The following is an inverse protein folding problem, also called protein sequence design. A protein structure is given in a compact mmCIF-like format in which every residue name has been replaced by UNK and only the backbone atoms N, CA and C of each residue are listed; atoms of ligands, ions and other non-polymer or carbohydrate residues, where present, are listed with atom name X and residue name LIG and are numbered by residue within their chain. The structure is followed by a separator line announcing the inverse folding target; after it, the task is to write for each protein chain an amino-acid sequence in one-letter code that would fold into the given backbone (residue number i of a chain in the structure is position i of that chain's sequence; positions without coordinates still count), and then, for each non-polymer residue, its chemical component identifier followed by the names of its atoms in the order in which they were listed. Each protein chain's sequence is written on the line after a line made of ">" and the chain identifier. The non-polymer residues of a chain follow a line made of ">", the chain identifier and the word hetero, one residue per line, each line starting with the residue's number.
data_IF_926689434534
#
_entry.id   IF_926689434534
#
_cell.length_a   1.000
_cell.length_b   1.000
_cell.length_c   1.000
_cell.angle_alpha   90.00
_cell.angle_beta   90.00
_cell.angle_gamma   90.00
#
_symmetry.space_group_name_H-M   'P 1'
#
loop_
_entity.id
_entity.type
_entity.pdbx_description
1 polymer ?
#
# COMPACT_ATOMS: atom_id res chain seq x y z
N UNK A 1 -5.66 10.03 -7.77
CA UNK A 1 -5.47 9.82 -8.68
C UNK A 1 -4.84 8.24 -8.44
N UNK A 2 -4.99 7.35 -7.02
CA UNK A 2 -4.88 6.28 -6.14
C UNK A 2 -6.26 6.01 -6.22
N UNK A 3 -6.98 6.49 -5.15
CA UNK A 3 -8.34 6.60 -4.83
C UNK A 3 -8.98 6.94 -5.94
N UNK A 4 -9.19 7.56 -6.88
CA UNK A 4 -9.78 7.84 -7.94
C UNK A 4 -9.92 6.23 -8.91
N UNK A 5 -8.20 5.99 -9.10
CA UNK A 5 -8.41 4.41 -9.69
C UNK A 5 -9.15 3.32 -9.12
N UNK A 6 -9.02 2.81 -7.47
CA UNK A 6 -9.39 1.81 -6.93
C UNK A 6 -10.95 2.29 -6.68
N UNK A 7 -11.74 3.73 -6.39
CA UNK A 7 -12.68 3.86 -5.95
C UNK A 7 -13.09 3.91 -4.78
N UNK A 8 -12.05 3.31 -4.19
CA UNK A 8 -11.49 3.61 -2.57
C UNK A 8 -11.00 4.40 -1.85
N UNK A 9 -11.43 4.49 -0.92
CA UNK A 9 -10.48 5.86 0.35
C UNK A 9 -9.70 5.03 0.89
N UNK A 10 -10.83 4.49 1.54
CA UNK A 10 -10.14 3.47 2.79
C UNK A 10 -10.54 1.54 2.18
N UNK A 11 -9.87 0.75 2.90
CA UNK A 11 -10.12 -0.32 2.84
C UNK A 11 -9.39 -1.16 3.59
N UNK A 12 -9.69 -2.01 4.94
CA UNK A 12 -9.22 -3.26 5.15
C UNK A 12 -8.78 -4.35 4.57
N UNK A 13 -7.49 -4.62 4.63
CA UNK A 13 -7.04 -6.02 4.00
C UNK A 13 -6.80 -6.80 5.09
N UNK A 14 -6.93 -8.61 5.20
CA UNK A 14 -6.67 -9.48 6.17
C UNK A 14 -5.84 -10.38 5.50
N UNK A 15 -4.67 -11.16 6.44
CA UNK A 15 -4.00 -12.08 6.09
C UNK A 15 -3.67 -12.55 7.22
N UNK A 16 -2.90 -13.50 7.32
CA UNK A 16 -2.48 -14.39 8.48
C UNK A 16 -1.26 -14.14 8.61
N UNK A 17 -0.63 -13.49 9.72
CA UNK A 17 0.87 -13.33 10.36
C UNK A 17 1.31 -12.17 10.16
N UNK A 18 2.73 -12.24 10.42
CA UNK A 18 3.15 -10.29 9.45
C UNK A 18 3.63 -11.04 8.25
N UNK A 19 3.85 -9.74 7.28
CA UNK A 19 3.90 -10.30 6.11
C UNK A 19 5.02 -9.27 6.01
N UNK A 20 5.95 -9.44 4.76
CA UNK A 20 7.06 -8.47 4.67
C UNK A 20 6.55 -7.25 3.28
N UNK A 21 6.65 -6.17 3.87
CA UNK A 21 6.01 -4.46 2.67
C UNK A 21 5.99 -4.74 1.41
N UNK A 22 6.74 -6.00 0.93
CA UNK A 22 6.59 -6.12 -0.53
C UNK A 22 5.46 -7.27 -0.89
N UNK A 23 4.90 -8.14 0.04
CA UNK A 23 4.10 -8.83 -0.39
C UNK A 23 2.64 -8.22 -0.03
N UNK A 24 2.49 -7.72 1.02
CA UNK A 24 1.16 -6.71 1.09
C UNK A 24 1.17 -5.78 0.10
N UNK A 25 2.27 -5.20 -0.99
CA UNK A 25 2.44 -4.92 -2.08
C UNK A 25 1.61 -5.30 -3.19
N UNK A 26 2.43 -6.97 -3.68
CA UNK A 26 1.57 -7.59 -4.55
C UNK A 26 0.21 -8.12 -3.93
N UNK A 27 -0.39 -8.12 -2.99
CA UNK A 27 -1.82 -8.79 -2.75
C UNK A 27 -2.49 -6.96 -2.85
N UNK A 28 -2.14 -5.80 -2.00
CA UNK A 28 -3.22 -4.88 -2.98
C UNK A 28 -3.06 -4.69 -4.48
N UNK A 29 -2.18 -4.91 -5.38
CA UNK A 29 -1.93 -4.97 -6.58
C UNK A 29 -2.88 -6.34 -7.62
N UNK A 30 -2.70 -7.22 -6.98
CA UNK A 30 -3.45 -8.42 -7.18
C UNK A 30 -5.01 -7.85 -6.88
N UNK A 31 -5.76 -7.16 -5.93
CA UNK A 31 -6.97 -6.83 -5.61
C UNK A 31 -7.09 -5.52 -6.35
N UNK A 32 -6.40 -4.54 -6.83
CA UNK A 32 -6.59 -3.65 -7.25
C UNK A 32 -5.45 -3.49 -8.79
N UNK A 33 -5.87 -3.99 -9.30
CA UNK A 33 -4.83 -4.24 -11.06
C UNK A 33 -4.84 -2.90 -11.39
N UNK A 34 -5.40 -1.72 -10.90
CA UNK A 34 -5.23 -0.66 -11.68
C UNK A 34 -4.35 0.26 -11.12
N UNK A 35 -3.78 -0.25 -9.79
CA UNK A 35 -2.53 0.17 -8.98
C UNK A 35 -1.42 -0.36 -9.71
N UNK A 36 -1.54 -1.47 -10.72
CA UNK A 36 -0.15 -2.25 -11.32
C UNK A 36 0.42 -1.17 -12.37
N UNK A 37 1.82 -1.34 -12.35
CA UNK A 37 2.46 0.02 -13.19
C UNK A 37 2.00 1.14 -12.84
N UNK A 38 1.15 2.01 -11.78
CA UNK A 38 1.08 3.17 -11.22
C UNK A 38 2.75 3.40 -10.34
N UNK A 39 3.20 4.33 -10.29
CA UNK A 39 4.11 4.50 -9.32
C UNK A 39 3.59 5.27 -8.55
N UNK A 40 4.27 4.41 -7.06
CA UNK A 40 3.46 5.07 -5.67
C UNK A 40 4.59 4.69 -4.63
N UNK A 41 4.74 5.67 -4.02
CA UNK A 41 5.39 4.79 -2.09
C UNK A 41 3.91 4.20 -1.11
N UNK A 42 4.43 3.23 -0.61
CA UNK A 42 4.00 2.80 0.99
C UNK A 42 4.34 3.35 2.30
N UNK A 43 3.25 3.98 3.05
CA UNK A 43 3.66 4.64 4.73
C UNK A 43 3.29 3.21 5.35
N UNK A 44 3.81 2.94 5.94
CA UNK A 44 3.11 2.28 7.42
C UNK A 44 3.60 3.07 8.58
N UNK A 45 2.29 3.24 9.25
CA UNK A 45 2.16 3.69 10.42
C UNK A 45 2.82 5.11 10.30
N UNK A 46 2.48 5.77 9.00
CA UNK A 46 2.99 7.30 8.74
C UNK A 46 4.60 7.48 8.50
N UNK A 47 5.57 6.08 8.39
CA UNK A 47 6.52 6.40 8.46
C UNK A 47 6.91 5.13 6.71
N UNK A 48 7.97 5.73 6.05
CA UNK A 48 8.56 4.91 4.89
C UNK A 48 9.76 3.77 5.33
N UNK A 49 9.27 2.72 5.02
CA UNK A 49 9.85 1.86 5.34
C UNK A 49 10.44 0.80 4.36
N UNK A 50 11.43 -0.30 4.43
CA UNK A 50 12.19 -0.89 3.30
C UNK A 50 10.71 -2.19 3.12
N UNK A 51 10.60 -2.57 1.61
CA UNK A 51 9.82 -3.89 1.40
C UNK A 51 10.18 -5.06 1.79
N UNK A 52 11.18 -5.49 3.06
CA UNK A 52 11.41 -6.22 3.92
C UNK A 52 11.09 -6.24 5.16
N UNK A 53 10.40 -5.18 5.71
CA UNK A 53 9.94 -4.63 6.62
C UNK A 53 8.50 -5.37 6.89
N UNK A 54 8.65 -6.06 8.07
CA UNK A 54 7.33 -6.74 8.43
C UNK A 54 5.97 -6.30 8.58
N UNK A 55 4.83 -5.55 8.16
CA UNK A 55 3.49 -5.46 8.25
C UNK A 55 2.83 -6.54 9.45
N UNK A 56 2.51 -5.88 10.16
CA UNK A 56 1.98 -6.44 11.40
C UNK A 56 0.26 -6.12 11.22
N UNK A 57 -0.50 -6.97 12.05
CA UNK A 57 -1.93 -6.44 11.78
C UNK A 57 -2.56 -5.27 13.14
N UNK A 58 -3.19 -4.39 12.47
CA UNK A 58 -3.29 -3.02 12.53
C UNK A 58 -2.56 -2.07 11.95
N UNK A 59 -1.59 -2.02 11.43
CA UNK A 59 -0.79 -1.60 10.80
C UNK A 59 -1.50 -0.32 9.71
N UNK A 60 -1.28 0.92 9.84
CA UNK A 60 -1.70 1.56 8.91
C UNK A 60 -1.24 1.59 7.56
N UNK A 61 -1.63 1.96 6.64
CA UNK A 61 -0.64 1.58 5.39
C UNK A 61 -1.86 3.09 4.19
N UNK A 62 -0.72 3.71 4.18
CA UNK A 62 -1.01 5.39 3.01
C UNK A 62 -0.31 4.77 1.80
N UNK A 63 -1.14 4.70 0.73
CA UNK A 63 -0.62 4.50 -1.06
C UNK A 63 -0.11 5.98 -1.53
N UNK A 64 0.81 6.40 -1.33
CA UNK A 64 1.04 8.15 -1.79
C UNK A 64 1.46 8.02 -3.21
N UNK A 65 0.69 8.43 -4.38
CA UNK A 65 1.61 8.93 -5.76
C UNK A 65 2.32 9.56 -5.68
N UNK A 66 3.30 9.61 -6.62
CA UNK A 66 4.29 10.53 -6.79
C UNK A 66 3.89 11.59 -7.17
N UNK A 67 3.50 12.44 -5.71
CA UNK A 67 3.31 14.06 -6.24
C UNK A 67 4.42 14.66 -6.38
N UNK A 68 4.82 15.49 -6.92
CA UNK A 68 6.00 16.63 -7.57
C UNK A 68 4.90 17.76 -6.46
N UNK A 69 6.04 18.25 -5.15
CA UNK A 69 5.87 19.10 -4.33
C UNK A 69 6.47 20.64 -5.02
N UNK A 70 5.54 21.31 -5.90
CA UNK A 70 5.39 22.60 -6.08
C UNK A 70 6.33 23.60 -4.88
#
# INVERSE_FOLDING_TARGET
>A
MVAERTGVWEESLSWSGALPLARVRALLEERHPGLSGVPYRIAVDQEFVDDSTPVRSGAELALLPPFSGG
#
